data_IF_223152495026
#
_entry.id   IF_223152495026
#
_cell.length_a   1.000
_cell.length_b   1.000
_cell.length_c   1.000
_cell.angle_alpha   90.00
_cell.angle_beta   90.00
_cell.angle_gamma   90.00
#
_symmetry.space_group_name_H-M   'P 1'
#
loop_
_entity.id
_entity.type
_entity.pdbx_description
1 polymer ?
#
# COMPACT_ATOMS: atom_id res chain seq x y z
N UNK A 1 -27.40 -14.13 29.51
CA UNK A 1 -26.90 -14.09 27.90
C UNK A 1 -26.52 -12.66 27.86
N UNK A 2 -25.52 -12.28 27.29
CA UNK A 2 -24.54 -11.33 26.93
C UNK A 2 -25.16 -10.60 25.78
N UNK A 3 -25.91 -9.33 25.69
CA UNK A 3 -26.38 -8.51 24.62
C UNK A 3 -25.25 -7.67 24.29
N UNK A 4 -25.65 -7.12 22.87
CA UNK A 4 -24.68 -6.30 21.68
C UNK A 4 -24.55 -4.91 22.59
N UNK A 5 -25.54 -4.65 23.81
CA UNK A 5 -25.46 -3.67 24.42
C UNK A 5 -24.41 -3.32 25.63
N UNK A 6 -24.64 -4.63 25.87
CA UNK A 6 -23.12 -4.99 27.22
C UNK A 6 -21.82 -4.66 27.04
N UNK A 7 -21.67 -5.33 25.16
CA UNK A 7 -20.64 -5.71 24.48
C UNK A 7 -20.05 -3.87 23.98
N UNK A 8 -20.92 -3.23 23.46
CA UNK A 8 -20.63 -1.78 22.97
C UNK A 8 -20.11 -0.42 24.22
N UNK A 9 -20.82 -1.29 25.54
CA UNK A 9 -20.82 -0.08 26.54
C UNK A 9 -19.08 -0.59 27.24
N UNK A 10 -19.08 -1.26 27.06
CA UNK A 10 -16.98 -2.15 27.56
C UNK A 10 -16.68 -1.56 26.26
N UNK A 11 -16.88 -1.48 25.45
CA UNK A 11 -15.96 -1.27 23.86
C UNK A 11 -15.62 0.16 24.09
N UNK A 12 -16.53 1.05 24.43
CA UNK A 12 -16.39 2.36 24.86
C UNK A 12 -15.28 2.83 25.92
N UNK A 13 -15.17 2.08 27.00
CA UNK A 13 -14.22 2.61 27.82
C UNK A 13 -12.82 2.36 27.00
N UNK A 14 -12.50 1.93 25.71
CA UNK A 14 -11.12 0.87 25.51
C UNK A 14 -10.80 1.74 24.15
N UNK A 15 -12.04 2.38 23.35
CA UNK A 15 -12.05 2.53 21.88
C UNK A 15 -13.03 3.35 21.73
N UNK A 16 -13.15 4.61 21.00
CA UNK A 16 -14.09 5.38 20.12
C UNK A 16 -14.99 4.97 19.45
N UNK A 17 -16.98 5.39 19.97
CA UNK A 17 -17.54 4.24 18.82
C UNK A 17 -17.52 4.73 17.19
N UNK A 18 -16.49 5.31 16.87
CA UNK A 18 -16.48 6.23 15.89
C UNK A 18 -15.45 4.43 15.04
N UNK A 19 -14.88 4.12 15.92
CA UNK A 19 -14.16 2.80 15.09
C UNK A 19 -15.01 1.88 15.36
N UNK A 20 -15.52 1.36 15.29
CA UNK A 20 -16.55 0.48 15.40
C UNK A 20 -17.84 0.25 14.31
N UNK A 21 -17.96 -0.52 13.32
CA UNK A 21 -18.26 -0.71 11.92
C UNK A 21 -19.35 -1.23 12.57
N UNK A 22 -19.29 -2.77 13.25
CA UNK A 22 -20.73 -3.42 13.27
C UNK A 22 -19.77 -4.65 14.09
N UNK A 23 -20.69 -4.53 15.25
CA UNK A 23 -20.69 -5.70 16.56
C UNK A 23 -21.91 -6.77 16.68
N UNK A 24 -21.50 -8.15 16.20
CA UNK A 24 -23.00 -8.98 16.05
C UNK A 24 -22.33 -10.20 17.22
N UNK A 25 -23.12 -10.85 18.44
CA UNK A 25 -23.09 -11.55 19.02
C UNK A 25 -23.53 -13.01 19.02
N UNK A 26 -22.76 -13.64 18.88
CA UNK A 26 -23.15 -14.80 17.83
C UNK A 26 -24.07 -16.19 19.08
N UNK A 27 -25.13 -16.54 18.84
CA UNK A 27 -25.76 -17.94 19.65
C UNK A 27 -25.02 -18.74 20.46
N UNK A 28 -23.77 -18.68 19.55
CA UNK A 28 -22.77 -19.99 20.11
C UNK A 28 -21.63 -19.28 21.15
N UNK A 29 -21.95 -18.17 21.83
CA UNK A 29 -20.98 -16.92 22.63
C UNK A 29 -20.00 -16.71 21.75
N UNK A 30 -20.01 -16.61 20.33
CA UNK A 30 -18.78 -16.13 19.45
C UNK A 30 -18.88 -14.63 19.45
N UNK A 31 -18.31 -13.65 20.09
CA UNK A 31 -18.19 -12.18 19.65
C UNK A 31 -17.31 -12.13 18.13
N UNK A 32 -18.12 -11.41 16.80
CA UNK A 32 -17.43 -11.14 15.91
C UNK A 32 -17.55 -9.25 15.91
N UNK A 33 -16.52 -8.21 16.14
CA UNK A 33 -16.48 -7.11 15.69
C UNK A 33 -15.79 -6.65 14.65
N UNK A 34 -16.30 -6.08 13.76
CA UNK A 34 -15.56 -5.18 12.73
C UNK A 34 -15.31 -3.32 13.17
N UNK A 35 -13.85 -3.23 12.90
CA UNK A 35 -13.53 -2.09 12.94
C UNK A 35 -13.54 -1.23 11.56
N UNK A 36 -13.76 -0.05 12.20
CA UNK A 36 -13.74 0.95 10.50
C UNK A 36 -12.01 1.03 10.18
N UNK A 37 -11.05 1.37 11.13
CA UNK A 37 -9.87 1.37 11.09
C UNK A 37 -9.00 0.48 11.95
N UNK A 38 -8.18 0.17 11.43
CA UNK A 38 -6.78 -0.55 12.31
C UNK A 38 -6.40 0.42 13.74
N UNK A 39 -6.10 -0.78 14.98
CA UNK A 39 -5.47 -0.15 16.25
C UNK A 39 -4.86 -0.69 16.53
N UNK A 40 -4.13 -0.20 17.38
CA UNK A 40 -2.83 -0.90 17.85
C UNK A 40 -2.85 -2.55 18.48
N UNK A 41 -1.94 -3.24 18.56
CA UNK A 41 -1.84 -4.71 18.74
C UNK A 41 -2.16 -4.36 20.81
N UNK A 42 -1.83 -3.27 21.10
CA UNK A 42 -1.91 -3.10 22.63
C UNK A 42 -3.44 -2.86 22.83
N UNK A 43 -4.46 -2.35 21.77
CA UNK A 43 -5.69 -1.65 21.64
C UNK A 43 -6.91 -3.23 21.90
N UNK A 44 -5.44 -4.08 21.05
CA UNK A 44 -6.38 -5.16 20.34
C UNK A 44 -6.80 -6.27 21.24
N UNK A 45 -5.54 -6.32 22.66
CA UNK A 45 -5.69 -6.74 23.59
C UNK A 45 -6.24 -6.80 25.06
N UNK A 46 -6.17 -5.27 24.95
CA UNK A 46 -7.03 -5.16 26.28
C UNK A 46 -8.46 -5.12 25.95
N UNK A 47 -9.18 -4.90 23.96
CA UNK A 47 -10.40 -5.50 24.07
C UNK A 47 -11.06 -6.96 24.05
N UNK A 48 -10.27 -7.66 23.43
CA UNK A 48 -10.33 -9.13 24.09
C UNK A 48 -10.40 -9.78 25.57
N UNK A 49 -9.42 -9.03 25.99
CA UNK A 49 -9.40 -9.41 27.06
C UNK A 49 -10.57 -8.91 28.54
N UNK A 50 -11.04 -7.43 27.70
CA UNK A 50 -12.21 -7.05 28.69
C UNK A 50 -13.59 -8.18 28.53
N UNK A 51 -13.49 -7.86 27.02
CA UNK A 51 -14.83 -8.74 26.41
C UNK A 51 -14.55 -10.23 26.70
N UNK A 52 -13.39 -10.64 26.98
CA UNK A 52 -13.56 -12.12 27.73
C UNK A 52 -13.94 -12.27 28.73
N UNK A 53 -13.83 -11.35 29.76
CA UNK A 53 -14.58 -11.42 31.22
C UNK A 53 -15.61 -11.62 31.00
N UNK A 54 -17.06 -10.94 29.92
CA UNK A 54 -18.23 -11.16 29.85
C UNK A 54 -18.42 -13.03 29.67
N UNK A 55 -19.97 -12.60 30.90
CA UNK A 55 -20.18 -14.30 31.15
C UNK A 55 -20.77 -14.67 29.50
N UNK A 56 -20.27 -15.98 29.24
CA UNK A 56 -21.10 -16.34 27.82
C UNK A 56 -20.52 -16.51 26.38
N UNK A 57 -19.27 -15.79 26.79
CA UNK A 57 -18.18 -15.20 25.46
C UNK A 57 -17.15 -16.61 25.75
N UNK A 58 -17.08 -17.40 23.98
CA UNK A 58 -16.48 -18.33 24.15
C UNK A 58 -15.52 -17.79 23.10
N UNK A 59 -15.40 -17.20 22.10
CA UNK A 59 -14.27 -16.66 21.11
C UNK A 59 -14.90 -15.43 21.00
N UNK A 60 -13.71 -14.49 20.42
CA UNK A 60 -13.94 -13.14 20.04
C UNK A 60 -12.97 -13.13 18.76
N UNK A 61 -13.67 -12.61 17.49
CA UNK A 61 -12.92 -12.16 16.17
C UNK A 61 -13.40 -10.86 16.00
N UNK A 62 -11.86 -10.11 16.15
CA UNK A 62 -12.18 -8.79 15.79
C UNK A 62 -11.31 -8.71 14.01
N UNK A 63 -12.41 -8.60 13.40
CA UNK A 63 -11.97 -7.74 11.74
C UNK A 63 -11.55 -6.44 11.80
N UNK A 64 -10.14 -6.40 11.51
CA UNK A 64 -9.79 -4.80 11.71
C UNK A 64 -9.33 -4.53 10.09
N UNK A 65 -9.26 -3.28 9.43
CA UNK A 65 -8.47 -3.48 8.14
C UNK A 65 -6.78 -3.55 8.76
N UNK A 66 -6.55 -4.60 8.18
CA UNK A 66 -4.74 -5.22 8.39
C UNK A 66 -3.84 -4.06 7.18
N UNK A 67 -3.14 -3.71 7.57
CA UNK A 67 -1.96 -3.08 7.16
C UNK A 67 -1.27 -4.39 6.49
N UNK A 68 -0.90 -3.95 5.04
CA UNK A 68 0.10 -5.21 4.24
C UNK A 68 0.65 -5.91 5.26
N UNK A 69 0.78 -7.04 5.72
CA UNK A 69 2.14 -7.65 6.79
C UNK A 69 2.66 -7.82 5.34
N UNK A 70 4.10 -7.41 5.33
CA UNK A 70 4.90 -8.22 4.48
C UNK A 70 6.16 -9.19 5.53
N UNK A 71 5.94 -10.56 5.20
CA UNK A 71 7.05 -11.62 5.99
C UNK A 71 7.83 -11.06 6.29
N UNK A 72 8.27 -10.79 7.33
CA UNK A 72 9.89 -10.63 7.83
C UNK A 72 10.46 -11.32 8.21
N UNK A 73 11.65 -11.17 6.48
CA UNK A 73 12.76 -11.76 6.58
C UNK A 73 13.30 -10.81 5.64
N UNK A 74 14.60 -10.79 5.78
CA UNK A 74 15.72 -9.97 4.72
C UNK A 74 15.73 -10.16 3.53
N UNK A 75 14.47 -9.34 2.84
CA UNK A 75 14.32 -9.43 1.60
C UNK A 75 15.21 -7.93 1.64
N UNK A 76 16.46 -7.84 1.26
CA UNK A 76 17.45 -6.51 0.56
C UNK A 76 16.29 -6.04 -0.61
N UNK A 77 15.37 -5.24 -0.44
CA UNK A 77 14.87 -4.76 -1.97
C UNK A 77 15.99 -3.89 -2.38
N UNK A 78 16.51 -4.29 -3.87
CA UNK A 78 17.50 -3.77 -4.19
C UNK A 78 17.16 -2.76 -5.21
N UNK A 79 17.62 -1.29 -5.55
CA UNK A 79 17.01 -0.53 -6.53
C UNK A 79 16.74 -0.95 -7.90
N UNK A 80 17.87 -2.45 -7.80
CA UNK A 80 18.08 -2.89 -8.76
C UNK A 80 17.04 -3.84 -9.60
N UNK A 81 16.34 -4.25 -8.21
CA UNK A 81 15.29 -5.05 -8.69
C UNK A 81 14.41 -4.30 -9.17
N UNK A 82 13.88 -2.88 -8.47
CA UNK A 82 13.11 -2.20 -8.74
C UNK A 82 13.03 -1.82 -10.42
N UNK A 83 13.92 -1.25 -10.23
CA UNK A 83 14.41 -0.72 -11.97
C UNK A 83 14.02 -1.42 -13.07
N UNK A 84 14.15 -3.09 -12.34
CA UNK A 84 13.82 -4.62 -13.53
C UNK A 84 12.64 -4.94 -13.57
N UNK A 85 11.92 -4.27 -12.26
CA UNK A 85 10.15 -4.70 -12.43
C UNK A 85 9.96 -3.36 -13.22
N UNK A 86 10.18 -2.16 -12.90
CA UNK A 86 9.66 -0.77 -13.89
C UNK A 86 9.68 -0.52 -15.62
N UNK A 87 10.59 -1.31 -15.78
CA UNK A 87 11.07 -2.05 -17.03
C UNK A 87 9.80 -2.85 -17.86
N UNK A 88 8.93 -3.17 -17.18
CA UNK A 88 7.49 -3.68 -17.70
C UNK A 88 6.50 -2.87 -17.89
N UNK A 89 6.98 -1.33 -16.92
CA UNK A 89 6.30 -0.72 -17.84
C UNK A 89 5.94 0.27 -18.89
N UNK A 90 5.41 -0.24 -19.87
CA UNK A 90 5.69 0.29 -21.05
C UNK A 90 4.46 1.57 -21.40
N UNK A 91 4.92 3.05 -21.70
CA UNK A 91 4.69 3.90 -21.94
C UNK A 91 3.79 3.66 -23.79
N UNK A 92 2.55 3.78 -23.90
CA UNK A 92 2.00 3.20 -25.03
C UNK A 92 1.74 4.08 -26.36
N UNK A 93 2.41 5.61 -26.04
CA UNK A 93 2.44 6.05 -26.77
C UNK A 93 3.66 6.04 -27.58
N UNK A 94 4.83 5.96 -26.86
CA UNK A 94 6.19 5.80 -27.43
C UNK A 94 6.39 4.55 -27.75
N UNK A 95 5.90 3.81 -27.44
CA UNK A 95 6.21 2.19 -27.07
C UNK A 95 7.73 1.68 -26.33
N UNK A 96 8.34 2.45 -25.41
CA UNK A 96 9.54 2.32 -24.23
C UNK A 96 9.14 2.28 -23.20
N UNK A 97 9.83 1.73 -22.24
CA UNK A 97 9.21 1.75 -20.93
C UNK A 97 10.22 2.76 -20.29
N UNK A 98 9.66 3.29 -19.18
CA UNK A 98 9.70 4.62 -18.22
C UNK A 98 11.09 4.46 -17.77
N UNK A 99 11.69 3.18 -17.45
CA UNK A 99 13.25 3.46 -17.13
C UNK A 99 13.87 4.10 -18.42
N UNK A 100 14.06 3.23 -19.46
CA UNK A 100 14.42 3.57 -20.87
C UNK A 100 14.37 4.75 -21.71
N UNK A 101 13.00 4.98 -21.01
CA UNK A 101 12.98 6.46 -21.60
C UNK A 101 13.71 7.65 -21.10
N UNK A 102 14.28 7.16 -19.41
CA UNK A 102 14.42 8.18 -18.85
C UNK A 102 13.44 8.95 -17.80
N UNK A 103 12.23 8.50 -17.72
CA UNK A 103 10.92 9.08 -16.54
C UNK A 103 11.86 8.97 -14.89
N UNK A 104 11.94 7.84 -14.98
CA UNK A 104 12.38 7.79 -13.21
C UNK A 104 13.81 8.81 -12.83
N UNK A 105 13.42 9.65 -12.15
CA UNK A 105 14.92 10.48 -11.57
C UNK A 105 15.41 10.41 -10.65
N UNK A 106 14.62 9.68 -9.42
CA UNK A 106 14.70 9.58 -8.39
C UNK A 106 14.08 8.28 -8.02
N UNK A 107 14.98 7.18 -7.02
CA UNK A 107 14.01 5.86 -6.87
C UNK A 107 15.05 5.83 -5.08
N UNK A 108 14.42 5.58 -4.55
CA UNK A 108 14.78 5.62 -2.65
C UNK A 108 13.68 4.55 -1.99
N UNK A 109 15.05 3.32 -1.41
CA UNK A 109 13.96 2.27 -0.45
C UNK A 109 14.24 2.99 0.93
N UNK A 110 12.80 2.78 1.09
CA UNK A 110 13.07 3.54 3.19
C UNK A 110 13.02 1.75 3.68
N UNK A 111 13.95 2.44 4.81
CA UNK A 111 14.12 0.92 6.11
C UNK A 111 12.76 1.00 6.60
N UNK A 112 11.59 1.01 6.66
CA UNK A 112 10.48 0.63 6.45
C UNK A 112 9.43 -0.58 5.53
N UNK A 113 10.97 -0.34 4.19
CA UNK A 113 10.08 -0.89 3.09
C UNK A 113 9.09 -0.44 2.11
N UNK A 114 9.28 0.89 2.28
CA UNK A 114 8.68 1.96 1.89
C UNK A 114 9.19 2.41 0.06
N UNK A 115 8.77 2.03 -0.58
CA UNK A 115 9.73 2.57 -2.35
C UNK A 115 8.95 4.10 -2.40
N UNK A 116 9.93 4.47 -2.57
CA UNK A 116 9.74 6.22 -2.88
C UNK A 116 10.18 6.23 -4.33
N UNK A 117 9.44 7.10 -5.47
CA UNK A 117 10.28 7.33 -6.79
C UNK A 117 9.38 8.64 -7.34
N UNK A 118 10.61 8.88 -7.59
CA UNK A 118 10.44 10.67 -7.81
C UNK A 118 10.56 10.33 -9.56
N UNK A 119 9.19 11.12 -10.30
CA UNK A 119 8.89 10.50 -11.82
C UNK A 119 8.72 11.97 -12.37
N UNK A 120 8.83 11.97 -13.62
CA UNK A 120 8.03 13.04 -14.94
C UNK A 120 7.36 12.06 -16.13
N UNK A 121 6.92 12.98 -16.85
CA UNK A 121 6.19 12.39 -17.45
C UNK A 121 6.31 13.46 -19.20
N UNK A 122 6.62 12.71 -20.32
CA UNK A 122 6.61 13.32 -21.87
C UNK A 122 6.25 14.85 -21.59
N UNK A 123 4.67 14.40 -21.05
CA UNK A 123 3.91 15.89 -21.61
C UNK A 123 2.79 15.89 -20.21
N UNK A 124 2.97 17.03 -20.08
CA UNK A 124 1.42 17.27 -18.56
C UNK A 124 0.79 17.28 -19.11
N UNK A 125 -0.60 16.62 -18.11
CA UNK A 125 -1.61 16.88 -18.42
C UNK A 125 -2.23 15.45 -19.52
N UNK A 126 -1.81 14.73 -19.32
CA UNK A 126 -2.00 13.33 -20.28
C UNK A 126 -2.80 12.38 -19.96
N UNK A 127 -4.31 12.17 -20.36
CA UNK A 127 -4.86 11.22 -19.45
C UNK A 127 -3.80 9.91 -18.91
N UNK A 128 -3.13 9.61 -19.65
CA UNK A 128 -2.14 8.41 -19.73
C UNK A 128 -1.87 8.61 -18.47
N UNK A 129 -1.14 9.63 -17.91
CA UNK A 129 -0.11 9.42 -16.95
C UNK A 129 -0.56 8.91 -15.67
N UNK A 130 -1.81 9.33 -15.50
CA UNK A 130 -2.95 8.94 -14.36
C UNK A 130 -2.42 7.01 -14.28
N UNK A 131 -2.70 6.45 -15.81
CA UNK A 131 -2.33 5.01 -16.10
C UNK A 131 -0.60 4.50 -15.81
N UNK A 132 0.11 5.59 -16.32
CA UNK A 132 1.47 5.13 -15.93
C UNK A 132 1.60 5.17 -14.55
N UNK A 133 1.39 6.20 -14.01
CA UNK A 133 1.66 6.10 -12.04
C UNK A 133 0.71 5.00 -11.44
N UNK A 134 -0.55 4.59 -12.09
CA UNK A 134 -0.52 3.58 -11.15
C UNK A 134 -0.02 2.37 -11.65
N UNK A 135 0.75 2.00 -13.05
CA UNK A 135 1.06 0.85 -13.68
C UNK A 135 2.29 0.19 -12.75
N UNK A 136 3.29 1.79 -12.47
CA UNK A 136 4.51 1.72 -11.78
C UNK A 136 4.23 1.65 -9.79
N UNK A 137 3.17 1.98 -9.68
CA UNK A 137 3.03 1.73 -8.46
C UNK A 137 2.60 0.50 -8.12
N UNK A 138 1.64 -0.26 -8.80
CA UNK A 138 1.27 -1.96 -8.36
C UNK A 138 2.11 -2.31 -8.92
N UNK A 139 3.41 -1.78 -9.59
CA UNK A 139 4.27 -3.37 -10.29
C UNK A 139 5.24 -3.09 -9.25
N UNK A 140 5.44 -1.97 -8.67
CA UNK A 140 6.81 -2.12 -7.23
C UNK A 140 5.79 -2.76 -6.28
N UNK A 141 4.61 -2.87 -6.32
CA UNK A 141 3.61 -3.78 -4.94
C UNK A 141 3.43 -4.83 -5.29
N UNK A 142 4.14 -5.13 -6.43
CA UNK A 142 4.29 -7.04 -6.55
C UNK A 142 5.31 -7.00 -6.30
N UNK A 143 6.43 -6.52 -5.78
CA UNK A 143 7.72 -7.12 -5.37
C UNK A 143 7.44 -7.69 -3.98
N UNK A 144 8.13 -8.57 -3.73
CA UNK A 144 7.97 -9.31 -2.78
C UNK A 144 9.09 -8.36 -1.53
N UNK A 145 8.39 -7.63 -0.39
CA UNK A 145 9.01 -6.95 0.55
C UNK A 145 8.73 -5.94 0.70
N UNK A 146 8.18 -5.53 -0.51
CA UNK A 146 7.95 -3.87 -0.10
C UNK A 146 6.64 -3.80 0.54
N UNK A 147 6.36 -2.81 1.45
CA UNK A 147 5.37 -2.35 1.95
C UNK A 147 4.46 -1.65 1.56
N UNK A 148 4.71 -0.74 0.64
CA UNK A 148 4.11 0.09 0.05
C UNK A 148 5.00 0.93 -0.87
N UNK A 149 4.52 2.21 -1.76
CA UNK A 149 4.88 2.20 -2.85
C UNK A 149 4.54 3.96 -3.01
N UNK A 150 5.22 5.08 -3.08
CA UNK A 150 4.95 6.48 -2.68
C UNK A 150 5.45 7.22 -4.16
N UNK A 151 4.76 7.79 -5.20
CA UNK A 151 5.55 7.82 -6.32
C UNK A 151 5.01 9.73 -6.70
N UNK A 152 6.18 10.20 -6.64
CA UNK A 152 6.15 11.93 -6.62
C UNK A 152 6.46 12.04 -8.50
N UNK A 153 5.12 12.71 -8.59
CA UNK A 153 5.18 13.37 -9.90
C UNK A 153 6.03 14.71 -9.93
N UNK A 154 7.07 15.08 -10.81
CA UNK A 154 7.39 16.28 -10.96
C UNK A 154 7.92 16.64 -12.30
N UNK A 155 7.04 17.79 -12.42
CA UNK A 155 7.84 18.53 -13.45
C UNK A 155 9.03 18.91 -13.49
N UNK A 156 9.61 19.81 -12.99
CA UNK A 156 10.87 19.91 -12.41
C UNK A 156 12.19 19.12 -12.06
N UNK A 157 13.40 18.78 -13.15
CA UNK A 157 13.72 19.70 -14.40
C UNK A 157 12.54 19.01 -15.38
N UNK A 158 12.26 19.53 -16.84
CA UNK A 158 11.20 19.12 -17.46
C UNK A 158 12.11 17.97 -18.17
N UNK A 159 11.60 17.44 -18.68
CA UNK A 159 12.26 15.79 -19.48
C UNK A 159 12.49 16.45 -20.92
N UNK A 160 12.96 15.57 -21.19
CA UNK A 160 13.91 15.79 -22.59
C UNK A 160 14.72 14.45 -23.29
N UNK A 161 14.67 14.21 -24.56
CA UNK A 161 14.49 12.54 -25.26
C UNK A 161 15.99 12.53 -24.90
N UNK A 162 17.04 13.37 -24.98
CA UNK A 162 18.55 13.12 -24.43
C UNK A 162 18.66 11.69 -23.61
N UNK A 163 17.51 12.25 -22.14
CA UNK A 163 17.35 11.35 -21.53
C UNK A 163 16.71 9.58 -21.83
N UNK A 164 16.84 9.76 -22.89
CA UNK A 164 16.58 8.37 -24.09
C UNK A 164 18.05 7.30 -23.80
N UNK A 165 17.54 6.23 -23.11
CA UNK A 165 18.99 5.71 -23.51
C UNK A 165 19.32 4.99 -25.07
N UNK A 166 20.63 5.08 -24.64
CA UNK A 166 21.51 5.24 -26.21
C UNK A 166 21.23 3.81 -27.22
N UNK A 167 21.08 3.28 -26.20
CA UNK A 167 20.44 1.94 -27.54
C UNK A 167 18.77 2.27 -27.87
N UNK A 168 17.92 2.99 -27.36
CA UNK A 168 16.29 3.43 -28.15
C UNK A 168 16.39 4.79 -28.15
N UNK A 169 17.44 5.62 -28.56
CA UNK A 169 17.38 6.52 -29.22
C UNK A 169 17.83 6.56 -31.21
N UNK A 170 19.19 5.02 -31.02
CA UNK A 170 19.18 4.70 -32.57
C UNK A 170 18.19 4.03 -33.02
N UNK A 171 17.23 3.56 -32.08
CA UNK A 171 15.63 3.05 -32.54
C UNK A 171 14.47 4.26 -33.03
N UNK A 172 14.37 5.27 -32.16
CA UNK A 172 13.77 6.26 -32.67
C UNK A 172 14.63 7.79 -33.72
N UNK A 173 15.56 6.92 -34.81
CA UNK A 173 16.38 7.72 -35.85
C UNK A 173 16.73 9.09 -35.14
N UNK A 174 17.03 9.42 -33.71
CA UNK A 174 17.48 10.83 -33.12
C UNK A 174 19.32 10.71 -33.20
N UNK A 175 19.70 9.60 -33.98
CA UNK A 175 21.40 9.81 -34.33
C UNK A 175 21.60 8.57 -35.67
#
# INVERSE_FOLDING_TARGET
MVTEVDVLAKMKDIIDDDLVKTVEVREDGTLFIELSREVDDSTLIKLQTELGKLEGIKAIEIKQPKKREVPEGDVQISEETILEKLKEVIDPEIGIDVVNLGLIYELRVNPDNTVYVKMTMTTPGCPLTMWILRAVEDKILEIPGVRDAEIELTFDPPWTPDRISPEYKKRLGLY
#
